data_IF_838384215092
#
_entry.id   IF_838384215092
#
_cell.length_a   1.000
_cell.length_b   1.000
_cell.length_c   1.000
_cell.angle_alpha   90.00
_cell.angle_beta   90.00
_cell.angle_gamma   90.00
#
_symmetry.space_group_name_H-M   'P 1'
#
loop_
_entity.id
_entity.type
_entity.pdbx_description
1 polymer ?
#
# COMPACT_ATOMS: atom_id res chain seq x y z
N UNK A 1 -40.21 -6.26 7.04
CA UNK A 1 -38.88 -5.30 6.24
C UNK A 1 -39.48 -4.13 6.32
N UNK A 2 -40.16 -4.02 6.85
CA UNK A 2 -40.71 -2.32 7.55
C UNK A 2 -39.93 -1.98 8.39
N UNK A 3 -39.75 -2.51 9.36
CA UNK A 3 -39.16 -2.12 10.40
C UNK A 3 -37.55 -1.84 10.81
N UNK A 4 -37.24 -2.22 10.05
CA UNK A 4 -35.51 -2.06 9.68
C UNK A 4 -35.05 -0.43 8.85
N UNK A 5 -36.34 -0.04 8.35
CA UNK A 5 -36.35 1.06 7.25
C UNK A 5 -35.92 2.38 8.65
N UNK A 6 -37.51 2.44 9.45
CA UNK A 6 -37.40 3.37 10.50
C UNK A 6 -36.31 3.59 11.55
N UNK A 7 -35.50 2.42 11.79
CA UNK A 7 -33.82 2.16 12.96
C UNK A 7 -33.30 2.85 11.97
N UNK A 8 -32.81 2.86 10.61
CA UNK A 8 -32.11 3.51 9.83
C UNK A 8 -32.61 5.03 9.78
N UNK A 9 -33.32 5.58 9.38
CA UNK A 9 -33.82 6.92 9.71
C UNK A 9 -33.73 7.56 10.37
N UNK A 10 -34.15 7.02 12.18
CA UNK A 10 -33.64 7.59 13.11
C UNK A 10 -32.47 7.78 13.13
N UNK A 11 -31.49 6.84 12.80
CA UNK A 11 -29.86 6.83 13.41
C UNK A 11 -29.23 8.07 12.07
N UNK A 12 -29.69 8.23 10.96
CA UNK A 12 -28.74 8.98 9.75
C UNK A 12 -29.37 9.70 9.88
N UNK A 13 -30.83 10.74 10.43
CA UNK A 13 -31.59 11.40 9.94
C UNK A 13 -32.52 11.45 8.58
N UNK A 14 -32.84 12.49 7.80
CA UNK A 14 -33.81 12.19 6.53
C UNK A 14 -32.94 12.96 5.25
N UNK A 15 -32.53 11.75 5.02
CA UNK A 15 -31.64 12.31 3.43
C UNK A 15 -32.54 13.28 2.99
N UNK A 16 -32.24 14.30 2.59
CA UNK A 16 -32.78 15.19 1.65
C UNK A 16 -32.66 14.92 0.36
N UNK A 17 -33.75 14.89 -0.75
CA UNK A 17 -34.00 14.54 -1.92
C UNK A 17 -34.01 16.10 -2.53
N UNK A 18 -33.12 16.34 -2.85
CA UNK A 18 -32.74 17.64 -3.70
C UNK A 18 -32.36 17.30 -5.21
N UNK A 19 -33.48 17.02 -5.81
CA UNK A 19 -33.24 17.09 -7.08
C UNK A 19 -33.26 18.97 -7.93
N UNK A 20 -31.89 19.14 -8.23
CA UNK A 20 -31.61 20.15 -8.81
C UNK A 20 -31.23 19.97 -10.36
N UNK A 21 -31.61 19.64 -11.52
CA UNK A 21 -31.58 19.49 -12.61
C UNK A 21 -30.62 20.68 -13.21
N UNK A 22 -29.24 20.44 -13.15
CA UNK A 22 -28.86 21.30 -14.45
C UNK A 22 -27.57 20.89 -15.34
N UNK A 23 -28.06 20.62 -16.31
CA UNK A 23 -27.09 20.23 -17.30
C UNK A 23 -25.68 21.08 -17.73
N UNK A 24 -24.86 21.16 -17.31
CA UNK A 24 -23.82 21.97 -17.63
C UNK A 24 -22.50 21.11 -18.63
N UNK A 25 -22.69 21.24 -19.97
CA UNK A 25 -22.33 20.12 -21.06
C UNK A 25 -20.40 20.76 -20.78
N UNK A 26 -19.26 20.08 -20.01
CA UNK A 26 -18.06 20.86 -20.05
C UNK A 26 -17.49 19.54 -21.07
N UNK A 27 -17.01 19.64 -22.10
CA UNK A 27 -16.48 19.49 -23.50
C UNK A 27 -15.37 18.56 -22.90
N UNK A 28 -14.98 17.69 -22.98
CA UNK A 28 -13.76 16.61 -23.05
C UNK A 28 -12.54 17.26 -23.42
N UNK A 29 -11.54 17.87 -22.41
CA UNK A 29 -10.30 17.95 -22.70
C UNK A 29 -9.54 16.88 -22.34
N UNK A 30 -9.04 15.69 -23.27
CA UNK A 30 -8.11 15.16 -23.03
C UNK A 30 -6.96 15.94 -22.95
N UNK A 31 -6.18 16.17 -21.59
CA UNK A 31 -4.90 16.84 -21.54
C UNK A 31 -4.62 15.51 -19.91
N UNK A 32 -4.76 14.16 -20.17
CA UNK A 32 -3.65 13.57 -19.38
C UNK A 32 -2.45 13.10 -20.37
N UNK A 33 -1.61 14.22 -20.74
CA UNK A 33 -0.16 13.50 -21.15
C UNK A 33 0.14 13.48 -19.59
N UNK A 34 -0.16 12.38 -19.31
CA UNK A 34 1.02 11.81 -17.92
C UNK A 34 2.04 11.33 -18.72
N UNK A 35 2.89 12.39 -18.99
CA UNK A 35 4.70 12.04 -19.37
C UNK A 35 5.07 10.85 -18.53
N UNK A 36 4.93 9.17 -18.98
CA UNK A 36 5.53 8.81 -18.43
C UNK A 36 7.17 9.00 -18.53
N UNK A 37 7.28 10.29 -17.94
CA UNK A 37 8.96 10.80 -17.06
C UNK A 37 9.06 9.82 -16.13
N UNK A 38 10.21 8.87 -16.02
CA UNK A 38 10.76 8.41 -14.64
C UNK A 38 9.90 7.75 -13.14
N UNK A 39 8.99 6.42 -14.04
CA UNK A 39 8.83 5.96 -13.02
C UNK A 39 10.26 5.39 -12.19
N UNK A 40 9.84 5.82 -10.98
CA UNK A 40 11.15 6.42 -9.68
C UNK A 40 12.35 4.83 -9.91
N UNK A 41 11.25 3.87 -10.19
CA UNK A 41 11.86 2.59 -10.41
C UNK A 41 12.04 2.17 -11.51
N UNK A 42 13.23 1.30 -12.03
CA UNK A 42 13.34 1.34 -13.54
C UNK A 42 12.71 0.19 -14.13
N UNK A 43 13.37 -0.70 -14.90
CA UNK A 43 12.69 -1.94 -14.99
C UNK A 43 11.51 -2.36 -13.81
N UNK A 44 10.96 -3.36 -14.54
CA UNK A 44 9.06 -3.43 -14.10
C UNK A 44 9.75 -4.53 -12.78
N UNK A 45 9.10 -4.25 -11.62
CA UNK A 45 9.64 -5.16 -10.32
C UNK A 45 9.79 -6.55 -10.52
N UNK A 46 10.68 -6.56 -9.96
CA UNK A 46 11.80 -8.55 -10.05
C UNK A 46 10.98 -9.04 -8.98
N UNK A 47 9.72 -9.50 -9.46
CA UNK A 47 8.69 -10.50 -8.17
C UNK A 47 8.81 -11.64 -8.53
N UNK A 48 9.55 -12.23 -7.62
CA UNK A 48 10.10 -14.28 -7.13
C UNK A 48 8.57 -13.96 -6.67
N UNK A 49 8.04 -15.64 -6.80
CA UNK A 49 7.07 -16.56 -6.40
C UNK A 49 7.89 -17.47 -5.50
N UNK A 50 7.79 -17.75 -4.23
CA UNK A 50 7.94 -18.82 -3.54
C UNK A 50 6.85 -19.88 -3.83
N UNK A 51 7.49 -20.99 -4.51
CA UNK A 51 6.01 -21.94 -4.89
C UNK A 51 5.93 -23.06 -3.87
N UNK A 52 6.80 -23.12 -2.90
CA UNK A 52 6.63 -23.55 -1.56
C UNK A 52 5.67 -23.23 -0.79
N UNK A 53 5.37 -22.06 -0.77
CA UNK A 53 4.54 -21.43 0.02
C UNK A 53 3.97 -20.04 -0.51
N UNK A 54 2.59 -20.55 -0.19
CA UNK A 54 1.37 -19.83 -0.52
C UNK A 54 1.49 -18.42 0.08
N UNK A 55 1.06 -17.45 -1.08
CA UNK A 55 1.14 -15.96 -0.43
C UNK A 55 2.50 -15.47 -0.63
N UNK A 56 3.56 -16.06 -0.01
CA UNK A 56 4.97 -15.47 -0.31
C UNK A 56 5.51 -14.69 -1.82
N UNK A 57 5.84 -13.72 -1.69
CA UNK A 57 6.66 -13.30 -2.69
C UNK A 57 7.81 -12.33 -2.72
N UNK A 58 8.70 -12.04 -3.24
CA UNK A 58 10.02 -11.74 -2.72
C UNK A 58 10.17 -10.32 -4.01
N UNK A 59 9.67 -9.22 -3.94
CA UNK A 59 10.45 -8.31 -4.83
C UNK A 59 12.04 -8.16 -4.74
N UNK A 60 12.77 -8.15 -5.50
CA UNK A 60 14.39 -8.32 -5.54
C UNK A 60 14.97 -6.98 -5.80
N UNK A 61 15.76 -5.84 -5.30
CA UNK A 61 16.55 -4.98 -5.70
C UNK A 61 15.08 -3.83 -5.98
N UNK A 62 14.27 -4.04 -4.45
CA UNK A 62 12.88 -3.26 -4.60
C UNK A 62 13.49 -1.63 -4.12
N UNK A 63 14.49 -1.78 -3.73
CA UNK A 63 15.31 -0.13 -3.40
C UNK A 63 16.89 -0.06 -3.74
N UNK A 64 17.08 1.27 -4.34
CA UNK A 64 18.25 1.41 -5.05
C UNK A 64 19.11 1.81 -3.89
N UNK A 65 20.37 1.55 -4.05
CA UNK A 65 21.55 1.86 -3.13
C UNK A 65 21.36 3.07 -2.68
N UNK A 66 20.85 4.23 -3.10
CA UNK A 66 20.58 5.47 -2.60
C UNK A 66 19.70 5.68 -1.70
N UNK A 67 18.21 4.82 -1.90
CA UNK A 67 17.15 5.01 -1.77
C UNK A 67 17.61 4.32 -0.29
N UNK A 68 18.01 3.30 0.23
CA UNK A 68 18.38 2.64 0.93
C UNK A 68 19.31 3.51 1.71
N UNK A 69 20.49 4.13 1.45
CA UNK A 69 21.56 4.97 2.40
C UNK A 69 20.46 5.96 2.59
N UNK A 70 19.56 6.70 2.14
CA UNK A 70 18.61 7.77 2.27
C UNK A 70 17.95 7.37 3.44
N UNK A 71 17.05 6.02 3.09
CA UNK A 71 16.52 5.39 4.55
C UNK A 71 16.81 5.45 5.68
N UNK A 72 18.15 5.10 6.23
CA UNK A 72 18.94 5.03 6.86
C UNK A 72 19.68 6.10 7.17
N UNK A 73 19.63 7.01 6.72
CA UNK A 73 20.09 8.76 6.60
C UNK A 73 18.60 9.23 8.14
N UNK A 74 17.59 8.77 7.39
CA UNK A 74 16.31 9.41 7.99
C UNK A 74 16.20 8.80 9.51
N UNK A 75 16.13 7.29 9.57
CA UNK A 75 16.20 6.66 10.44
C UNK A 75 17.10 7.31 11.91
N UNK A 76 18.20 7.15 11.61
CA UNK A 76 19.17 7.75 12.32
C UNK A 76 18.99 9.28 13.01
N UNK A 77 18.44 9.66 11.76
CA UNK A 77 18.25 11.38 12.11
C UNK A 77 16.89 11.49 13.08
N UNK A 78 15.82 10.56 13.33
CA UNK A 78 14.74 10.27 14.13
C UNK A 78 15.22 9.79 15.30
N UNK A 79 16.55 9.12 15.01
CA UNK A 79 16.94 8.73 16.86
C UNK A 79 16.57 7.15 17.08
N UNK A 80 15.93 6.30 15.87
CA UNK A 80 15.31 5.49 16.83
C UNK A 80 16.25 4.08 17.44
N UNK A 81 17.49 4.26 16.75
CA UNK A 81 18.66 3.21 16.89
C UNK A 81 19.70 3.49 17.81
N UNK A 82 19.53 4.78 18.67
CA UNK A 82 20.55 5.51 18.73
C UNK A 82 21.54 4.81 20.18
N UNK A 83 20.60 3.95 20.45
CA UNK A 83 21.12 2.87 21.76
C UNK A 83 21.18 1.86 21.52
N UNK A 84 22.78 1.11 21.36
CA UNK A 84 22.93 -0.30 21.34
C UNK A 84 22.46 -1.51 22.15
N UNK A 85 21.88 -1.31 23.40
CA UNK A 85 21.21 -1.88 23.87
C UNK A 85 19.31 -2.44 23.47
N UNK A 86 19.09 -1.29 22.47
CA UNK A 86 17.46 -1.12 21.90
C UNK A 86 18.01 -2.51 20.41
N UNK A 87 17.30 -3.51 20.17
CA UNK A 87 17.39 -4.02 19.41
C UNK A 87 16.16 -3.68 18.18
N UNK A 88 14.92 -3.07 18.75
CA UNK A 88 13.63 -3.37 18.78
C UNK A 88 13.40 -1.45 18.72
N UNK A 89 12.42 -1.14 18.01
CA UNK A 89 11.54 -0.07 18.65
C UNK A 89 10.30 0.66 17.15
N UNK A 90 9.04 0.61 18.10
CA UNK A 90 7.78 0.46 17.76
C UNK A 90 7.00 1.70 17.32
N UNK A 91 5.89 1.86 16.41
CA UNK A 91 5.50 3.67 16.47
C UNK A 91 3.86 2.78 15.73
N UNK A 92 2.94 3.23 16.32
CA UNK A 92 1.24 3.33 15.43
C UNK A 92 0.61 4.46 15.78
N UNK A 93 -0.21 4.32 14.45
CA UNK A 93 -1.15 5.81 13.98
C UNK A 93 0.04 6.54 13.09
N UNK A 94 0.72 7.57 13.70
CA UNK A 94 1.18 8.64 13.31
C UNK A 94 2.50 8.38 12.91
N UNK A 95 3.14 7.64 11.48
CA UNK A 95 4.36 7.10 11.01
C UNK A 95 5.19 8.17 10.88
N UNK A 96 6.48 8.31 10.87
CA UNK A 96 6.90 9.10 10.09
C UNK A 96 7.40 9.57 9.01
N UNK A 97 7.50 10.40 8.26
CA UNK A 97 7.77 10.55 6.60
C UNK A 97 8.26 9.65 6.10
N UNK A 98 9.55 9.12 6.00
CA UNK A 98 10.02 8.46 5.78
C UNK A 98 9.64 6.85 5.49
N UNK A 99 8.71 6.40 6.61
CA UNK A 99 8.24 5.29 6.55
C UNK A 99 6.68 5.02 5.74
N UNK A 100 6.09 6.74 5.50
CA UNK A 100 5.29 6.81 4.73
C UNK A 100 5.65 6.50 3.44
N UNK A 101 6.97 7.50 2.82
CA UNK A 101 7.14 7.84 1.44
C UNK A 101 7.08 5.37 1.14
N UNK A 102 8.55 5.33 1.74
CA UNK A 102 8.19 3.87 1.95
C UNK A 102 7.11 2.92 1.52
N UNK A 103 6.10 2.86 2.33
CA UNK A 103 4.77 2.55 1.98
C UNK A 103 4.35 2.95 0.64
N UNK A 104 4.05 4.36 0.10
CA UNK A 104 3.57 4.71 -0.90
C UNK A 104 4.40 4.04 -2.05
N UNK A 105 6.00 3.71 -2.10
CA UNK A 105 6.56 3.11 -2.96
C UNK A 105 5.88 1.67 -3.12
N UNK A 106 5.99 0.97 -1.96
CA UNK A 106 5.63 -0.69 -1.94
C UNK A 106 4.11 -0.62 -2.52
N UNK A 107 2.95 0.62 -2.50
CA UNK A 107 1.77 0.94 -3.46
C UNK A 107 2.02 0.73 -4.26
N UNK A 108 2.89 1.85 -5.37
CA UNK A 108 2.92 2.03 -6.25
C UNK A 108 3.85 0.64 -7.23
N UNK A 109 4.74 -0.47 -6.66
CA UNK A 109 5.27 -1.03 -7.19
C UNK A 109 4.17 -2.44 -7.27
N UNK A 110 3.27 -2.55 -6.47
CA UNK A 110 2.28 -3.13 -6.63
C UNK A 110 1.28 -3.53 -7.36
N UNK A 111 1.07 -2.12 -7.62
CA UNK A 111 -0.18 -1.62 -8.43
C UNK A 111 0.65 -1.50 -9.94
N UNK A 112 1.68 -1.26 -10.02
CA UNK A 112 2.71 -1.59 -11.90
C UNK A 112 2.73 -2.73 -11.81
N UNK A 113 2.55 -4.07 -11.28
CA UNK A 113 2.88 -5.35 -11.26
C UNK A 113 1.88 -6.09 -12.30
N UNK A 114 0.56 -5.37 -12.14
CA UNK A 114 -0.28 -5.98 -12.86
C UNK A 114 -1.89 -6.67 -12.02
N UNK A 115 -0.98 -7.77 -11.10
CA UNK A 115 -1.97 -8.57 -10.14
C UNK A 115 -3.07 -7.75 -9.39
N UNK A 116 -3.27 -6.86 -9.79
CA UNK A 116 -4.22 -5.80 -9.21
C UNK A 116 -5.93 -6.04 -9.41
N UNK A 117 -5.19 -6.36 -11.15
CA UNK A 117 -6.68 -5.33 -12.26
C UNK A 117 -7.61 -6.60 -12.32
N UNK A 118 -7.14 -7.83 -12.17
CA UNK A 118 -8.11 -9.17 -12.46
C UNK A 118 -9.41 -9.23 -11.68
N UNK A 119 -9.51 -8.58 -10.61
CA UNK A 119 -10.85 -8.81 -9.55
C UNK A 119 -11.68 -8.07 -9.55
N UNK A 120 -11.73 -7.10 -10.78
CA UNK A 120 -12.91 -5.93 -11.16
C UNK A 120 -13.62 -6.53 -11.93
N UNK A 121 -13.21 -7.57 -12.85
CA UNK A 121 -14.62 -8.73 -13.87
C UNK A 121 -15.00 -9.23 -13.82
N UNK A 122 -16.09 -9.24 -13.69
CA UNK A 122 -17.22 -10.40 -13.43
C UNK A 122 -17.37 -11.24 -14.37
N UNK A 123 -16.41 -12.01 -14.90
CA UNK A 123 -16.81 -13.02 -16.12
C UNK A 123 -16.08 -14.85 -15.35
N UNK A 124 -16.86 -15.15 -15.63
CA UNK A 124 -16.58 -16.84 -15.65
C UNK A 124 -15.23 -17.66 -16.20
N UNK A 125 -14.53 -18.41 -15.30
CA UNK A 125 -14.62 -20.15 -15.60
C UNK A 125 -12.80 -19.83 -15.44
N UNK A 126 -12.47 -20.71 -14.39
CA UNK A 126 -11.37 -21.61 -14.44
C UNK A 126 -10.83 -21.30 -13.08
N UNK A 127 -9.86 -22.32 -12.35
CA UNK A 127 -9.71 -22.60 -11.03
C UNK A 127 -8.88 -22.45 -10.40
N UNK A 128 -8.10 -21.19 -11.42
CA UNK A 128 -6.80 -20.94 -10.67
C UNK A 128 -7.06 -19.64 -10.21
N UNK A 129 -7.46 -19.45 -8.92
CA UNK A 129 -7.00 -18.22 -8.51
C UNK A 129 -6.59 -17.51 -8.01
N UNK A 130 -5.53 -16.39 -9.15
CA UNK A 130 -4.46 -15.84 -9.19
C UNK A 130 -4.50 -15.19 -7.82
N UNK A 131 -3.00 -15.38 -6.81
CA UNK A 131 -2.98 -15.00 -5.88
C UNK A 131 -2.28 -13.73 -6.67
N UNK A 132 -3.22 -12.69 -5.75
CA UNK A 132 -3.03 -11.20 -5.75
C UNK A 132 -1.92 -11.13 -4.37
N UNK A 133 -0.88 -10.11 -4.88
CA UNK A 133 0.17 -10.05 -4.50
C UNK A 133 -0.33 -9.52 -3.47
N UNK A 134 -1.15 -8.08 -3.05
CA UNK A 134 -1.42 -7.48 -2.27
C UNK A 134 -3.04 -7.26 -1.86
N UNK A 135 -3.93 -7.50 -0.63
CA UNK A 135 -5.45 -8.01 -0.56
C UNK A 135 -6.17 -6.09 -1.17
N UNK A 136 -6.96 -5.90 -2.22
CA UNK A 136 -7.59 -5.02 -2.89
C UNK A 136 -8.36 -3.81 -1.78
N UNK A 137 -8.18 -4.59 -0.75
CA UNK A 137 -9.01 -4.03 0.40
C UNK A 137 -8.11 -2.74 1.41
N UNK A 138 -6.38 -3.33 1.34
CA UNK A 138 -5.63 -2.76 1.71
C UNK A 138 -5.03 -1.63 0.52
N UNK A 139 -4.90 -2.10 -0.05
CA UNK A 139 -4.13 -1.67 -0.86
C UNK A 139 -4.46 -0.02 -1.07
N UNK A 140 -5.88 0.45 -0.99
CA UNK A 140 -6.36 1.72 -1.07
C UNK A 140 -6.74 2.67 0.40
N UNK A 141 -6.14 2.12 1.35
CA UNK A 141 -6.07 2.67 2.96
C UNK A 141 -5.19 2.97 3.00
N UNK A 142 -5.81 4.95 3.84
CA UNK A 142 -4.88 5.88 4.11
C UNK A 142 -4.64 5.85 5.55
N UNK A 143 -3.30 5.91 5.93
CA UNK A 143 -2.84 5.37 5.22
C UNK A 143 -1.99 3.79 4.91
N UNK A 144 -1.09 3.73 3.97
CA UNK A 144 -1.30 2.46 3.60
C UNK A 144 -0.95 1.04 5.41
N UNK A 145 0.19 1.55 5.53
CA UNK A 145 0.20 0.77 7.01
C UNK A 145 -0.03 2.34 8.40
N UNK A 146 -0.49 1.77 9.40
CA UNK A 146 -0.36 2.81 10.44
C UNK A 146 0.30 2.06 11.91
N UNK A 147 1.01 0.97 11.30
CA UNK A 147 1.61 0.47 12.62
C UNK A 147 3.38 0.31 12.29
N UNK A 148 4.46 0.18 12.51
CA UNK A 148 5.96 0.10 12.54
C UNK A 148 6.74 -0.45 13.62
N UNK A 149 7.37 -1.85 12.85
CA UNK A 149 8.44 -2.32 14.00
C UNK A 149 9.75 -2.11 12.87
N UNK A 150 10.55 -1.61 13.50
CA UNK A 150 12.00 -1.39 13.34
C UNK A 150 12.68 -2.25 14.09
N UNK A 151 13.67 -3.60 13.31
CA UNK A 151 14.46 -4.25 14.37
C UNK A 151 15.89 -3.99 14.02
N UNK A 152 16.83 -4.12 14.71
CA UNK A 152 18.04 -4.17 14.50
C UNK A 152 18.86 -5.59 15.05
N UNK A 153 19.34 -6.68 14.15
CA UNK A 153 20.17 -7.54 14.10
C UNK A 153 21.73 -7.08 14.02
N UNK A 154 22.44 -7.85 15.12
CA UNK A 154 23.91 -7.76 15.30
C UNK A 154 24.13 -8.95 14.87
N UNK A 155 25.24 -9.41 15.08
CA UNK A 155 26.14 -10.81 14.46
C UNK A 155 25.67 -11.24 15.68
N UNK A 156 24.73 -12.75 15.75
CA UNK A 156 24.57 -13.31 16.63
C UNK A 156 23.14 -13.52 17.77
N UNK A 157 22.42 -12.22 17.08
CA UNK A 157 21.48 -11.81 17.66
C UNK A 157 20.23 -12.89 17.51
N UNK A 158 20.83 -14.05 16.11
CA UNK A 158 19.20 -14.76 15.82
C UNK A 158 19.76 -16.35 15.46
N UNK A 159 20.85 -16.52 16.22
CA UNK A 159 21.71 -17.98 16.29
C UNK A 159 22.57 -18.07 17.22
N UNK A 160 22.41 -18.71 18.18
CA UNK A 160 23.42 -19.39 19.17
C UNK A 160 22.76 -20.76 18.88
N UNK A 161 23.74 -21.65 17.55
CA UNK A 161 23.87 -22.73 17.33
C UNK A 161 24.72 -23.43 17.94
#
# INVERSE_FOLDING_TARGET
MEEHKTLVKDVFGESSDSDDEEEQQLQSKDSSNVDPSESIFGESPNWERIEEINGLWLCRDFLSHDQQSLLLSEIEEEGWLVEASHNQAMRFGNLPVWAIKLSNSIREVVLLSGYVLDSMDNSNCNEDKEVCLFPSDLIWREPLFNQLIVNIYQPGNLCTC
#
